data_IF_341550014049
#
_entry.id   IF_341550014049
#
_cell.length_a   1.000
_cell.length_b   1.000
_cell.length_c   1.000
_cell.angle_alpha   90.00
_cell.angle_beta   90.00
_cell.angle_gamma   90.00
#
_symmetry.space_group_name_H-M   'P 1'
#
loop_
_entity.id
_entity.type
_entity.pdbx_description
1 polymer ?
#
# COMPACT_ATOMS: atom_id res chain seq x y z
N UNK A 1 -26.56 -34.85 -0.36
CA UNK A 1 -25.46 -33.71 -0.59
C UNK A 1 -24.36 -32.86 -0.15
N UNK A 2 -25.21 -32.37 1.33
CA UNK A 2 -23.91 -31.53 2.55
C UNK A 2 -23.06 -32.79 3.13
N UNK A 3 -23.22 -34.43 2.82
CA UNK A 3 -22.33 -35.25 3.50
C UNK A 3 -21.36 -35.34 2.87
N UNK A 4 -21.35 -35.31 1.25
CA UNK A 4 -20.52 -35.48 0.79
C UNK A 4 -19.34 -34.68 0.38
N UNK A 5 -19.62 -33.45 0.63
CA UNK A 5 -18.51 -32.02 0.83
C UNK A 5 -18.28 -31.99 2.31
N UNK A 6 -18.95 -32.19 3.23
CA UNK A 6 -18.56 -31.70 4.59
C UNK A 6 -18.95 -30.23 5.34
N UNK A 7 -19.78 -29.98 4.06
CA UNK A 7 -20.11 -28.27 4.10
C UNK A 7 -21.90 -28.53 4.45
N UNK A 8 -21.65 -27.44 5.62
CA UNK A 8 -23.19 -27.31 6.32
C UNK A 8 -24.69 -27.19 5.19
N UNK A 9 -25.38 -27.69 5.51
CA UNK A 9 -26.66 -27.86 4.25
C UNK A 9 -26.96 -26.20 4.20
N UNK A 10 -26.49 -25.25 4.91
CA UNK A 10 -27.00 -23.17 5.03
C UNK A 10 -25.52 -22.83 4.08
N UNK A 11 -24.71 -23.48 3.88
CA UNK A 11 -23.65 -23.18 3.14
C UNK A 11 -23.79 -23.24 1.80
N UNK A 12 -24.66 -24.63 1.28
CA UNK A 12 -24.50 -25.09 0.12
C UNK A 12 -26.17 -24.29 -0.68
N UNK A 13 -27.24 -24.01 0.34
CA UNK A 13 -28.22 -23.09 -0.27
C UNK A 13 -28.24 -21.90 -0.51
N UNK A 14 -27.09 -21.48 0.39
CA UNK A 14 -26.21 -20.27 0.17
C UNK A 14 -25.48 -19.82 -1.06
N UNK A 15 -24.68 -20.73 -1.85
CA UNK A 15 -24.21 -21.03 -2.94
C UNK A 15 -25.48 -21.38 -4.03
N UNK A 16 -26.39 -21.85 -3.61
CA UNK A 16 -27.38 -22.46 -5.11
C UNK A 16 -28.12 -20.84 -5.08
N UNK A 17 -28.10 -19.70 -4.19
CA UNK A 17 -29.10 -18.53 -4.14
C UNK A 17 -28.05 -17.43 -4.70
N UNK A 18 -26.75 -17.54 -4.94
CA UNK A 18 -25.82 -16.94 -5.28
C UNK A 18 -24.37 -17.49 -5.58
N UNK A 19 -24.12 -17.87 -7.26
CA UNK A 19 -22.87 -18.09 -7.60
C UNK A 19 -22.30 -17.56 -7.66
N UNK A 20 -22.32 -16.38 -7.43
CA UNK A 20 -21.16 -15.13 -7.99
C UNK A 20 -20.39 -15.08 -6.59
N UNK A 21 -19.24 -14.85 -6.41
CA UNK A 21 -18.21 -14.59 -5.53
C UNK A 21 -18.63 -13.32 -5.00
N UNK A 22 -19.10 -12.61 -3.72
CA UNK A 22 -18.97 -11.14 -3.42
C UNK A 22 -17.42 -10.88 -3.51
N UNK A 23 -17.51 -9.53 -3.86
CA UNK A 23 -16.22 -9.05 -3.60
C UNK A 23 -16.06 -8.26 -2.13
N UNK A 24 -14.99 -9.12 -1.71
CA UNK A 24 -14.14 -8.52 -0.50
C UNK A 24 -14.24 -7.23 -0.58
N UNK A 25 -14.73 -6.42 0.54
CA UNK A 25 -14.58 -4.84 0.57
C UNK A 25 -13.26 -4.48 0.93
N UNK A 26 -12.88 -2.99 0.51
CA UNK A 26 -11.73 -2.54 0.87
C UNK A 26 -11.50 -2.36 2.06
N UNK A 27 -10.08 -3.27 2.71
CA UNK A 27 -9.67 -2.94 4.22
C UNK A 27 -9.53 -1.51 4.53
N UNK A 28 -10.10 -0.36 4.95
CA UNK A 28 -9.33 0.66 5.24
C UNK A 28 -7.93 0.73 6.32
N UNK A 29 -6.92 1.18 5.97
CA UNK A 29 -5.64 0.78 6.78
C UNK A 29 -5.76 2.40 7.38
N UNK A 30 -5.09 2.81 8.84
CA UNK A 30 -4.43 4.00 9.22
C UNK A 30 -3.98 4.74 8.73
N UNK A 31 -3.74 4.19 7.90
CA UNK A 31 -2.06 5.54 7.36
C UNK A 31 -3.22 6.06 6.46
N UNK A 32 -3.01 7.77 6.85
CA UNK A 32 -3.75 8.84 5.82
C UNK A 32 -2.58 8.78 4.72
N UNK A 33 -2.98 8.48 3.45
CA UNK A 33 -2.07 8.74 2.22
C UNK A 33 -1.71 9.82 1.71
N UNK A 34 -2.33 11.23 1.76
CA UNK A 34 -2.22 12.23 1.33
C UNK A 34 -0.90 13.16 2.85
N UNK A 35 -1.46 13.19 4.01
CA UNK A 35 -0.02 13.03 4.43
C UNK A 35 1.07 12.66 4.35
N UNK A 36 1.32 11.09 4.16
CA UNK A 36 2.23 10.40 3.53
C UNK A 36 3.27 11.30 2.23
N UNK A 37 2.16 11.35 1.58
CA UNK A 37 2.84 12.67 0.09
C UNK A 37 3.02 13.83 0.53
N UNK A 38 2.52 14.32 1.40
CA UNK A 38 3.19 15.75 1.80
C UNK A 38 4.86 15.37 2.85
N UNK A 39 4.87 14.20 3.85
CA UNK A 39 6.24 14.02 4.18
C UNK A 39 7.06 13.85 2.61
N UNK A 40 6.86 13.17 2.17
CA UNK A 40 7.80 12.87 1.20
C UNK A 40 8.21 14.05 0.61
N UNK A 41 7.22 15.16 0.20
CA UNK A 41 7.27 16.43 -1.08
C UNK A 41 8.59 16.89 0.30
N UNK A 42 8.21 17.14 1.22
CA UNK A 42 8.79 18.21 2.40
C UNK A 42 10.27 17.45 2.81
N UNK A 43 10.34 16.28 2.67
CA UNK A 43 11.76 15.15 3.01
C UNK A 43 11.82 14.64 1.93
N UNK A 44 12.20 14.51 0.81
CA UNK A 44 13.00 13.39 0.04
C UNK A 44 13.70 12.80 0.25
N UNK A 45 14.87 13.13 1.01
CA UNK A 45 16.08 12.52 1.15
C UNK A 45 15.52 11.63 2.96
N UNK A 46 14.30 11.53 3.41
CA UNK A 46 14.03 11.02 4.76
C UNK A 46 14.06 9.47 4.68
N UNK A 47 14.47 8.68 5.88
CA UNK A 47 14.24 7.24 5.70
C UNK A 47 13.07 6.76 6.35
N UNK A 48 12.52 5.52 5.58
CA UNK A 48 11.38 5.22 6.12
C UNK A 48 11.11 4.93 8.04
N UNK A 49 12.18 4.95 8.28
CA UNK A 49 11.73 4.86 9.62
C UNK A 49 11.73 5.82 10.71
N UNK A 50 12.06 7.45 10.10
CA UNK A 50 12.49 8.56 10.47
C UNK A 50 10.86 9.28 10.03
N UNK A 51 10.33 8.95 9.09
CA UNK A 51 9.11 8.98 8.08
C UNK A 51 8.02 8.35 9.23
N UNK A 52 8.34 7.27 9.73
CA UNK A 52 7.57 6.18 10.76
C UNK A 52 7.46 6.94 12.32
N UNK A 53 8.26 7.53 12.73
CA UNK A 53 8.46 8.49 13.83
C UNK A 53 7.78 9.43 13.96
N UNK A 54 7.15 10.53 12.50
CA UNK A 54 7.00 11.39 12.48
C UNK A 54 5.10 11.43 12.31
N UNK A 55 5.18 10.11 11.70
CA UNK A 55 3.47 9.87 11.32
C UNK A 55 2.90 8.71 12.84
N UNK A 56 3.95 8.58 13.60
CA UNK A 56 3.33 7.83 14.38
C UNK A 56 3.12 6.45 14.18
N UNK A 57 3.70 5.65 12.74
CA UNK A 57 3.54 4.68 12.09
C UNK A 57 4.33 3.36 12.25
N UNK A 58 4.37 2.04 12.04
CA UNK A 58 5.27 0.99 11.88
C UNK A 58 5.79 1.38 10.29
N UNK A 59 7.26 1.38 10.42
CA UNK A 59 7.96 1.33 9.11
C UNK A 59 7.18 0.24 7.74
N UNK A 60 6.98 -1.15 8.34
CA UNK A 60 6.21 -1.47 7.16
C UNK A 60 5.20 -0.77 6.91
N UNK A 61 4.57 -0.26 7.76
CA UNK A 61 3.27 0.39 7.45
C UNK A 61 3.39 1.22 6.24
N UNK A 62 4.24 2.24 5.79
CA UNK A 62 5.38 3.11 5.46
C UNK A 62 5.57 2.22 3.98
N UNK A 63 6.34 1.31 4.28
CA UNK A 63 7.01 0.69 3.49
C UNK A 63 6.02 0.46 2.02
N UNK A 64 4.81 -0.21 2.91
CA UNK A 64 3.25 -0.75 1.87
C UNK A 64 2.74 0.43 1.45
N UNK A 65 2.61 1.74 1.44
CA UNK A 65 1.76 2.92 1.57
C UNK A 65 2.85 3.32 0.48
N UNK A 66 4.17 3.64 0.78
CA UNK A 66 5.05 3.73 -0.57
C UNK A 66 4.31 3.17 -1.59
N UNK A 67 4.79 1.91 -1.74
CA UNK A 67 4.55 0.85 -3.15
C UNK A 67 3.12 1.63 -3.54
N UNK A 68 1.77 1.57 -3.14
CA UNK A 68 0.98 2.64 -3.13
C UNK A 68 0.90 3.55 -3.76
N UNK A 69 1.65 4.34 -3.61
CA UNK A 69 2.34 5.59 -3.77
C UNK A 69 3.06 5.62 -5.18
N UNK A 70 3.41 4.39 -5.76
CA UNK A 70 4.30 3.84 -6.43
C UNK A 70 5.93 4.67 -6.40
N UNK A 71 6.02 5.28 -5.59
CA UNK A 71 7.39 6.02 -4.85
C UNK A 71 8.40 4.50 -5.41
N UNK A 72 9.24 4.92 -5.67
CA UNK A 72 10.60 3.91 -6.05
C UNK A 72 11.75 4.88 -5.97
N UNK A 73 12.74 4.81 -4.62
CA UNK A 73 13.95 5.29 -4.25
C UNK A 73 14.85 4.81 -4.23
N UNK A 74 16.19 3.73 -4.67
CA UNK A 74 16.67 3.54 -4.29
C UNK A 74 18.31 4.44 -4.00
N UNK A 75 18.42 4.35 -2.89
CA UNK A 75 20.02 5.39 -2.09
C UNK A 75 20.92 3.93 -2.45
N UNK A 76 21.38 4.38 -3.06
CA UNK A 76 23.02 3.78 -3.42
C UNK A 76 24.52 3.97 -2.65
N UNK A 77 25.33 3.67 -2.04
CA UNK A 77 25.87 3.79 -0.77
C UNK A 77 27.14 4.40 -1.68
N UNK A 78 27.85 3.70 -2.69
CA UNK A 78 28.57 4.23 -3.74
C UNK A 78 27.91 5.40 -3.96
N UNK A 79 28.55 7.12 -3.88
CA UNK A 79 28.28 8.22 -4.81
C UNK A 79 29.01 7.93 -5.98
N UNK A 80 28.04 7.49 -7.27
CA UNK A 80 28.76 7.89 -8.37
C UNK A 80 29.39 9.78 -8.55
N UNK A 81 30.93 10.03 -8.95
CA UNK A 81 30.99 11.17 -8.82
C UNK A 81 30.47 12.45 -8.98
N UNK A 82 29.43 11.87 -9.81
CA UNK A 82 28.79 13.35 -11.08
C UNK A 82 27.27 13.51 -10.86
N UNK A 83 26.91 12.20 -10.24
CA UNK A 83 25.35 12.32 -10.15
C UNK A 83 24.96 13.11 -8.94
N UNK A 84 24.25 14.00 -8.91
CA UNK A 84 23.49 14.87 -8.18
C UNK A 84 22.44 13.96 -7.45
N UNK A 85 22.62 13.16 -5.49
CA UNK A 85 21.52 12.69 -5.18
C UNK A 85 20.13 12.91 -6.32
N UNK A 86 19.68 11.78 -6.79
CA UNK A 86 17.89 12.37 -7.31
C UNK A 86 17.08 12.11 -6.41
N UNK A 87 16.38 13.23 -6.25
CA UNK A 87 15.07 13.37 -5.56
C UNK A 87 14.53 12.57 -5.52
N UNK A 88 13.36 12.31 -4.38
CA UNK A 88 12.01 11.11 -4.52
C UNK A 88 11.41 11.90 -5.40
N UNK A 89 11.16 10.49 -6.84
CA UNK A 89 9.77 10.79 -7.80
C UNK A 89 8.85 10.55 -7.45
N UNK A 90 7.96 11.50 -6.85
CA UNK A 90 6.32 11.20 -6.85
C UNK A 90 5.70 11.08 -8.38
N UNK A 91 5.19 9.96 -9.04
CA UNK A 91 5.00 9.69 -10.34
C UNK A 91 3.64 10.72 -10.05
N UNK A 92 3.66 11.74 -11.13
CA UNK A 92 2.46 12.56 -11.50
C UNK A 92 1.14 11.70 -11.55
N UNK A 93 0.40 12.83 -10.73
CA UNK A 93 -0.67 12.39 -10.69
C UNK A 93 -1.59 12.01 -12.12
N UNK A 94 -2.12 10.76 -12.39
CA UNK A 94 -2.95 10.27 -13.37
C UNK A 94 -4.24 10.77 -12.80
N UNK A 95 -5.04 12.09 -12.93
CA UNK A 95 -6.22 12.14 -12.50
C UNK A 95 -6.91 11.89 -13.89
N UNK A 96 -7.30 10.50 -13.59
CA UNK A 96 -8.68 9.90 -14.73
C UNK A 96 -9.64 9.96 -13.93
N UNK A 97 -10.15 10.95 -14.22
CA UNK A 97 -12.09 11.24 -14.74
C UNK A 97 -12.51 9.67 -14.98
#
# INVERSE_FOLDING_TARGET
MATWFDVGVASVTRWIKNIYRKPQGLRRRKIDLDALRQDVLDYPDAYQYERAKRLGVTQNAIFLALRKLRVSYKKNTAASWDERRRTAFLPGKNQGA
#
